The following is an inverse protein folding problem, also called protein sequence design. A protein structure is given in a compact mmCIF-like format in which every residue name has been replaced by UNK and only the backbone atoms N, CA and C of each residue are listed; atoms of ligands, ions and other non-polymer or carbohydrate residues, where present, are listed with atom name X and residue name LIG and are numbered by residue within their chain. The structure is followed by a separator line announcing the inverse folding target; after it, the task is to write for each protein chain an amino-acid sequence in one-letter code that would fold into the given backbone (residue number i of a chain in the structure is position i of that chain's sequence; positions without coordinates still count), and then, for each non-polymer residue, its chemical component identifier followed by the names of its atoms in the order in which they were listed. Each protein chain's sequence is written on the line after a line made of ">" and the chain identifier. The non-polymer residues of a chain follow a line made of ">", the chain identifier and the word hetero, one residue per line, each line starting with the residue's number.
data_IF_979882068465
#
_entry.id   IF_979882068465
#
_cell.length_a   1.000
_cell.length_b   1.000
_cell.length_c   1.000
_cell.angle_alpha   90.00
_cell.angle_beta   90.00
_cell.angle_gamma   90.00
#
_symmetry.space_group_name_H-M   'P 1'
#
loop_
_entity.id
_entity.type
_entity.pdbx_description
1 polymer ?
#
# COMPACT_ATOMS: atom_id res chain seq x y z
N UNK A 1 -4.67 -10.53 7.97
CA UNK A 1 -5.61 -11.19 7.50
C UNK A 1 -7.05 -11.56 8.80
N UNK A 2 -7.66 -11.97 9.06
CA UNK A 2 -8.81 -12.25 10.29
C UNK A 2 -7.95 -13.27 10.93
N UNK A 3 -8.68 -13.09 12.24
CA UNK A 3 -8.86 -14.36 13.32
C UNK A 3 -8.74 -15.75 12.84
N UNK A 4 -9.66 -15.62 12.10
CA UNK A 4 -10.26 -17.63 11.51
C UNK A 4 -9.63 -17.26 10.24
N UNK A 5 -8.97 -16.70 9.76
CA UNK A 5 -8.07 -16.49 8.72
C UNK A 5 -9.22 -17.06 6.83
N UNK A 6 -10.05 -16.30 7.33
CA UNK A 6 -11.49 -16.08 6.23
C UNK A 6 -11.26 -15.14 5.04
N UNK A 7 -11.00 -13.89 5.49
CA UNK A 7 -10.50 -12.77 5.23
C UNK A 7 -9.27 -12.63 4.75
N UNK A 8 -8.51 -11.72 3.75
CA UNK A 8 -7.35 -11.07 3.51
C UNK A 8 -7.74 -10.02 3.29
N UNK A 9 -7.13 -8.97 4.02
CA UNK A 9 -6.69 -7.58 3.23
C UNK A 9 -5.49 -7.10 2.53
N UNK A 10 -6.07 -6.94 1.61
CA UNK A 10 -4.61 -6.33 0.53
C UNK A 10 -4.82 -5.25 0.63
N UNK A 11 -3.55 -4.46 1.19
CA UNK A 11 -3.48 -3.21 1.09
C UNK A 11 -2.81 -2.49 -0.54
N UNK A 12 -3.24 -1.60 -1.52
CA UNK A 12 -2.35 -1.74 -2.14
C UNK A 12 -1.75 0.02 -3.09
N UNK A 13 -1.02 0.83 -3.45
CA UNK A 13 -0.77 1.73 -3.41
C UNK A 13 -0.74 1.95 -5.13
N UNK A 14 -0.67 3.37 -5.92
CA UNK A 14 -0.85 3.49 -7.44
C UNK A 14 0.27 4.72 -7.16
N UNK A 15 0.70 4.82 -8.11
CA UNK A 15 2.04 6.07 -8.46
C UNK A 15 1.81 7.18 -8.73
N UNK A 16 1.75 8.41 -8.66
CA UNK A 16 0.87 9.07 -9.78
C UNK A 16 -0.91 10.08 -9.10
N UNK A 17 -1.55 9.86 -10.23
CA UNK A 17 -2.81 10.65 -9.97
C UNK A 17 -3.74 10.02 -9.10
N UNK A 18 -4.51 10.67 -8.02
CA UNK A 18 -5.55 9.82 -7.14
C UNK A 18 -6.64 9.37 -7.38
N UNK A 19 -6.71 10.06 -8.91
CA UNK A 19 -8.12 10.03 -9.68
C UNK A 19 -7.86 8.13 -9.99
N UNK A 20 -6.74 7.89 -9.74
CA UNK A 20 -6.18 6.11 -10.65
C UNK A 20 -6.49 5.72 -9.39
N UNK A 21 -7.00 5.62 -8.07
CA UNK A 21 -7.22 4.62 -7.31
C UNK A 21 -8.52 4.08 -6.84
N UNK A 22 -9.91 5.13 -7.54
CA UNK A 22 -11.08 4.51 -8.03
C UNK A 22 -11.08 3.32 -9.02
N UNK A 23 -10.95 3.87 -10.07
CA UNK A 23 -10.35 2.80 -11.11
C UNK A 23 -9.78 1.96 -10.95
N UNK A 24 -8.59 2.24 -10.01
CA UNK A 24 -8.07 0.64 -9.56
C UNK A 24 -8.58 -0.17 -9.00
N UNK A 25 -9.22 0.33 -7.88
CA UNK A 25 -10.27 -0.69 -7.07
C UNK A 25 -11.15 -1.13 -7.14
N UNK A 26 -11.79 -0.41 -8.65
CA UNK A 26 -12.77 -1.20 -9.45
C UNK A 26 -12.72 -2.22 -10.46
N UNK A 27 -11.16 -2.44 -10.84
CA UNK A 27 -10.45 -3.14 -11.39
C UNK A 27 -9.93 -4.52 -10.63
N UNK A 28 -9.61 -4.15 -8.92
CA UNK A 28 -8.91 -5.50 -8.49
C UNK A 28 -10.61 -5.64 -8.13
N UNK A 29 -11.65 -4.99 -7.65
CA UNK A 29 -12.83 -5.91 -7.54
C UNK A 29 -13.59 -7.13 -8.64
N UNK A 30 -13.25 -6.15 -9.61
CA UNK A 30 -13.52 -7.17 -10.97
C UNK A 30 -12.69 -8.42 -11.41
N UNK A 31 -11.48 -8.19 -10.94
CA UNK A 31 -10.15 -9.04 -11.12
C UNK A 31 -10.05 -10.27 -9.82
N UNK A 32 -11.30 -10.17 -8.96
CA UNK A 32 -10.62 -10.55 -7.90
C UNK A 32 -10.98 -11.97 -7.91
N UNK A 33 -11.99 -12.72 -8.67
CA UNK A 33 -12.53 -14.00 -9.23
C UNK A 33 -10.78 -14.41 -9.33
N UNK A 34 -10.29 -13.93 -10.87
CA UNK A 34 -8.79 -14.16 -11.10
C UNK A 34 -7.84 -14.10 -10.70
N UNK A 35 -7.62 -13.37 -9.60
CA UNK A 35 -6.58 -13.56 -8.54
C UNK A 35 -6.45 -14.39 -7.56
N UNK A 36 -8.00 -14.67 -6.61
CA UNK A 36 -7.90 -15.79 -5.85
C UNK A 36 -7.59 -17.35 -6.58
N UNK A 37 -7.78 -17.21 -8.03
CA UNK A 37 -7.99 -19.12 -8.71
C UNK A 37 -6.21 -18.68 -9.26
N UNK A 38 -5.72 -17.32 -9.55
CA UNK A 38 -4.46 -17.46 -9.64
C UNK A 38 -3.31 -18.28 -8.60
N UNK A 39 -4.11 -17.79 -7.49
CA UNK A 39 -2.97 -17.80 -6.16
C UNK A 39 -3.07 -19.00 -5.33
N UNK A 40 -4.57 -19.48 -5.37
CA UNK A 40 -4.91 -20.41 -5.01
C UNK A 40 -4.01 -21.89 -5.10
N UNK A 41 -3.70 -21.78 -7.05
CA UNK A 41 -2.72 -22.95 -7.06
C UNK A 41 -0.98 -22.74 -6.74
N UNK A 42 -0.81 -21.47 -6.18
CA UNK A 42 0.38 -21.25 -5.52
C UNK A 42 0.89 -21.61 -4.21
N UNK A 43 -0.46 -21.24 -3.41
CA UNK A 43 -0.10 -20.94 -1.91
C UNK A 43 -0.18 -21.68 -1.36
N UNK A 44 -0.51 -22.65 -1.77
CA UNK A 44 -1.04 -24.10 -0.78
C UNK A 44 -1.97 -24.60 -0.06
N UNK A 45 -2.80 -23.73 0.20
CA UNK A 45 -3.63 -23.23 1.22
C UNK A 45 -4.60 -24.48 0.90
N UNK A 46 -5.21 -24.73 2.19
CA UNK A 46 -6.66 -25.87 2.48
C UNK A 46 -7.64 -24.95 1.81
N UNK A 47 -7.76 -23.92 2.38
CA UNK A 47 -9.05 -23.21 1.91
C UNK A 47 -8.01 -21.52 1.35
N UNK A 48 -8.80 -21.18 0.51
CA UNK A 48 -8.61 -19.59 0.08
C UNK A 48 -9.30 -18.70 0.33
N UNK A 49 -8.87 -17.64 1.48
CA UNK A 49 -9.61 -16.67 2.09
C UNK A 49 -10.35 -15.58 0.81
N UNK A 50 -11.21 -15.00 1.08
CA UNK A 50 -12.16 -13.78 0.52
C UNK A 50 -11.20 -12.96 1.04
N UNK A 51 -10.57 -12.03 -0.43
CA UNK A 51 -9.58 -10.95 -0.46
C UNK A 51 -10.45 -9.65 -1.22
N UNK A 52 -9.93 -8.84 -0.09
CA UNK A 52 -10.42 -7.41 0.09
C UNK A 52 -9.39 -6.42 -0.25
N UNK A 53 -9.64 -5.70 -1.37
CA UNK A 53 -8.75 -4.39 -1.54
C UNK A 53 -9.04 -3.36 -0.97
N UNK A 54 -8.16 -3.02 -0.17
CA UNK A 54 -7.92 -1.04 0.19
C UNK A 54 -7.17 -0.48 -0.10
N UNK A 55 -7.18 0.75 -0.69
CA UNK A 55 -6.40 1.97 -1.31
C UNK A 55 -5.55 1.83 0.32
N UNK A 56 -4.21 1.88 -0.33
CA UNK A 56 -3.30 2.20 1.28
C UNK A 56 -2.73 3.79 0.96
N UNK A 57 -3.46 4.73 1.65
CA UNK A 57 -3.26 6.43 1.84
C UNK A 57 -1.82 6.98 2.54
N UNK A 58 -1.89 6.31 2.75
CA UNK A 58 -0.25 6.37 4.00
C UNK A 58 0.91 6.54 3.63
N UNK A 59 1.05 6.06 2.32
CA UNK A 59 2.14 6.01 1.18
C UNK A 59 2.46 7.48 1.08
N UNK A 60 1.42 8.32 0.73
CA UNK A 60 1.76 9.36 0.53
C UNK A 60 1.89 10.36 1.51
N UNK A 61 1.67 10.18 2.57
CA UNK A 61 1.45 10.91 4.10
C UNK A 61 3.32 10.61 4.34
N UNK A 62 3.20 9.53 4.10
CA UNK A 62 4.94 9.48 4.37
C UNK A 62 5.86 9.91 3.33
N UNK A 63 5.87 10.07 2.61
CA UNK A 63 6.68 10.49 1.42
C UNK A 63 6.68 11.83 1.95
N UNK A 64 5.61 13.19 2.55
CA UNK A 64 5.61 14.20 2.71
C UNK A 64 6.16 14.20 4.04
N UNK A 65 6.40 13.38 5.13
CA UNK A 65 6.96 13.39 6.45
C UNK A 65 8.49 13.54 5.87
N UNK A 66 9.10 12.40 4.97
CA UNK A 66 10.32 12.63 4.61
C UNK A 66 10.98 13.57 4.17
N UNK A 67 10.30 14.12 3.00
CA UNK A 67 10.16 15.26 2.25
C UNK A 67 10.26 16.45 3.05
N UNK A 68 9.84 16.93 4.50
CA UNK A 68 9.48 18.08 5.59
C UNK A 68 10.79 17.33 6.39
N UNK A 69 11.62 16.07 6.89
CA UNK A 69 12.06 15.84 7.57
C UNK A 69 13.41 16.16 6.69
N UNK A 70 13.83 16.31 5.49
CA UNK A 70 15.11 16.55 4.26
C UNK A 70 15.12 17.63 4.57
N UNK A 71 14.42 18.22 4.36
CA UNK A 71 14.29 20.11 4.53
C UNK A 71 14.71 20.57 5.84
N UNK A 72 14.04 19.97 6.59
CA UNK A 72 14.79 20.12 7.79
C UNK A 72 16.24 19.57 8.45
N UNK A 73 17.16 18.75 7.82
CA UNK A 73 17.71 18.01 8.36
C UNK A 73 19.08 19.26 7.59
N UNK A 74 18.74 19.57 6.16
CA UNK A 74 19.48 20.65 5.44
C UNK A 74 19.50 21.68 6.24
N UNK A 75 18.62 22.50 6.74
CA UNK A 75 18.73 23.73 7.27
C UNK A 75 19.66 23.71 8.31
N UNK A 76 19.29 22.43 9.41
CA UNK A 76 20.13 22.47 10.75
C UNK A 76 21.68 22.00 10.27
N UNK A 77 22.07 21.73 9.26
CA UNK A 77 23.56 20.99 8.91
C UNK A 77 24.12 22.95 8.49
N UNK A 78 23.93 23.77 8.75
CA UNK A 78 25.03 25.12 8.48
C UNK A 78 25.33 25.72 9.63
N UNK A 79 25.07 25.26 11.12
CA UNK A 79 25.06 25.93 12.33
C UNK A 79 26.41 25.39 12.72
N UNK A 80 26.93 24.57 12.68
CA UNK A 80 28.05 24.02 13.43
C UNK A 80 29.17 23.90 12.58
N UNK A 81 30.05 25.00 11.53
CA UNK A 81 31.42 25.56 11.83
C UNK A 81 31.63 27.04 12.32
N UNK A 82 32.18 27.86 13.10
CA UNK A 82 33.74 27.14 13.81
C UNK A 82 33.61 28.02 14.85
N UNK A 83 34.58 27.41 15.64
CA UNK A 83 35.27 28.06 16.94
C UNK A 83 36.70 27.78 17.60
#
# INVERSE_FOLDING_TARGET
>A
MSRDLKLARIYFTIYGDSEKSEAAAQGFESARGFIKRSLAGKLGLRYMPDLKFFYDESFEYGSQIDQLLDKISTHNGSDHQSD
#
